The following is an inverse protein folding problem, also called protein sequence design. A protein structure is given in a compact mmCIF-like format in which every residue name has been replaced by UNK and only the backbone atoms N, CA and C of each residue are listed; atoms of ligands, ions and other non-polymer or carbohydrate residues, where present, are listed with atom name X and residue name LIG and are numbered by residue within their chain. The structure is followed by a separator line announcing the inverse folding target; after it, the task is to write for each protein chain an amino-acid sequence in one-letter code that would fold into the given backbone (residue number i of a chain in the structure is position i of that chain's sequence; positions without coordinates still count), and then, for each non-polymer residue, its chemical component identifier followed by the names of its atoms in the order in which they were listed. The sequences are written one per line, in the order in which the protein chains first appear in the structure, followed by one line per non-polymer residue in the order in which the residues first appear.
data_IF_346948719799
#
_entry.id   IF_346948719799
#
_cell.length_a   1.000
_cell.length_b   1.000
_cell.length_c   1.000
_cell.angle_alpha   90.00
_cell.angle_beta   90.00
_cell.angle_gamma   90.00
#
_symmetry.space_group_name_H-M   'P 1'
#
loop_
_entity.id
_entity.type
_entity.pdbx_description
1 polymer ?
#
# COMPACT_ATOMS: atom_id res chain seq x y z
N UNK A 1 14.43 10.15 -32.93
CA UNK A 1 14.09 8.98 -31.40
C UNK A 1 14.12 9.61 -30.43
N UNK A 2 13.08 10.15 -29.98
CA UNK A 2 12.78 10.15 -28.49
C UNK A 2 13.52 10.06 -27.52
N UNK A 3 13.66 10.89 -26.69
CA UNK A 3 14.48 10.45 -25.55
C UNK A 3 13.24 9.72 -24.20
N UNK A 4 13.37 8.64 -24.24
CA UNK A 4 12.31 8.03 -22.87
C UNK A 4 13.34 8.35 -21.77
N UNK A 5 11.97 8.60 -20.53
CA UNK A 5 12.26 9.94 -19.46
C UNK A 5 12.81 8.69 -18.55
N UNK A 6 13.72 8.86 -17.82
CA UNK A 6 14.61 8.07 -16.88
C UNK A 6 13.11 7.62 -15.41
N UNK A 7 12.06 7.60 -15.71
CA UNK A 7 11.17 7.53 -14.77
C UNK A 7 10.39 6.27 -14.95
N UNK A 8 10.61 5.25 -15.85
CA UNK A 8 9.80 4.15 -16.16
C UNK A 8 10.66 2.87 -15.55
N UNK A 9 10.94 3.24 -14.39
CA UNK A 9 12.16 1.91 -13.77
C UNK A 9 11.59 1.75 -11.97
N UNK A 10 10.40 2.42 -12.22
CA UNK A 10 10.47 2.64 -10.82
C UNK A 10 9.04 1.00 -10.25
N UNK A 11 8.17 0.88 -11.60
CA UNK A 11 7.46 -0.24 -11.40
C UNK A 11 7.23 -1.40 -11.20
N UNK A 12 8.41 -2.06 -11.22
CA UNK A 12 8.41 -3.30 -11.06
C UNK A 12 9.56 -3.92 -9.79
N UNK A 13 9.59 -3.69 -8.90
CA UNK A 13 10.61 -3.51 -8.04
C UNK A 13 10.08 -4.58 -6.71
N UNK A 14 9.02 -5.56 -6.68
CA UNK A 14 8.62 -6.41 -5.56
C UNK A 14 8.47 -7.44 -6.34
N UNK A 15 10.03 -8.06 -6.25
CA UNK A 15 10.26 -9.37 -7.20
C UNK A 15 9.32 -10.49 -6.23
N UNK A 16 8.26 -11.01 -7.09
CA UNK A 16 7.03 -11.86 -6.47
C UNK A 16 5.43 -11.88 -6.95
N UNK A 17 5.09 -10.77 -7.77
CA UNK A 17 3.92 -11.04 -8.62
C UNK A 17 2.71 -10.50 -7.38
N UNK A 18 2.91 -9.17 -6.95
CA UNK A 18 1.77 -8.68 -5.79
C UNK A 18 2.15 -7.28 -6.58
N UNK A 19 0.87 -6.38 -7.49
CA UNK A 19 0.93 -5.27 -8.10
C UNK A 19 0.26 -4.30 -6.69
N UNK A 20 0.93 -3.81 -6.28
CA UNK A 20 0.54 -2.44 -4.99
C UNK A 20 -0.66 -2.19 -5.39
N UNK A 21 -1.80 -2.52 -4.85
CA UNK A 21 -2.82 -2.31 -5.31
C UNK A 21 -3.02 -0.64 -5.12
N UNK A 22 -3.90 -0.07 -6.44
CA UNK A 22 -4.16 1.23 -6.50
C UNK A 22 -4.68 2.05 -5.18
N UNK A 23 -3.90 3.16 -5.07
CA UNK A 23 -4.66 3.36 -3.44
C UNK A 23 -4.33 3.14 -2.21
N UNK A 24 -3.10 2.25 -2.03
CA UNK A 24 -2.66 1.72 -1.16
C UNK A 24 -1.71 3.07 -0.57
N UNK A 25 -2.05 3.15 0.95
CA UNK A 25 -1.60 4.32 1.59
C UNK A 25 -0.25 3.82 2.84
N UNK A 26 -0.32 2.32 3.32
CA UNK A 26 0.13 2.13 4.11
C UNK A 26 0.28 0.15 4.00
N UNK A 27 1.78 -0.11 4.18
CA UNK A 27 1.68 -1.52 4.16
C UNK A 27 1.95 -1.94 5.69
N UNK A 28 1.62 -3.24 5.91
CA UNK A 28 1.86 -4.07 7.58
C UNK A 28 3.23 -5.08 7.13
N UNK A 29 4.12 -5.61 7.80
CA UNK A 29 5.01 -6.22 7.86
C UNK A 29 5.07 -7.40 7.16
N UNK A 30 3.83 -8.24 7.26
CA UNK A 30 3.55 -8.99 6.80
C UNK A 30 3.34 -9.11 5.32
N UNK A 31 2.82 -8.03 4.54
CA UNK A 31 2.80 -7.55 3.09
C UNK A 31 1.36 -7.54 3.21
N UNK A 32 0.39 -6.90 4.31
CA UNK A 32 -0.94 -6.92 4.12
C UNK A 32 -1.03 -5.06 3.33
N UNK A 33 -1.91 -4.57 2.58
CA UNK A 33 -1.80 -3.56 2.26
C UNK A 33 -2.54 -3.00 2.69
N UNK A 34 -2.82 -1.50 2.94
CA UNK A 34 -3.59 -1.00 3.59
C UNK A 34 -4.01 0.46 3.21
N UNK A 35 -5.64 0.86 2.81
CA UNK A 35 -5.93 2.32 2.52
C UNK A 35 -6.49 2.72 3.73
N UNK A 36 -5.91 4.34 4.52
CA UNK A 36 -6.65 5.54 5.10
C UNK A 36 -7.76 6.25 4.36
N UNK A 37 -8.45 6.14 3.98
CA UNK A 37 -9.47 7.58 3.48
C UNK A 37 -9.97 7.93 4.41
N UNK A 38 -9.90 9.17 5.09
CA UNK A 38 -11.09 10.15 5.81
C UNK A 38 -10.85 9.52 7.43
N UNK A 39 -9.71 8.66 7.84
CA UNK A 39 -10.05 8.13 8.76
C UNK A 39 -11.00 6.82 8.90
N UNK A 40 -11.21 6.46 7.91
CA UNK A 40 -12.11 4.85 7.03
C UNK A 40 -10.78 4.09 6.94
N UNK A 41 -10.30 2.81 7.40
CA UNK A 41 -9.30 2.04 7.54
C UNK A 41 -10.07 0.94 6.40
N UNK A 42 -9.13 0.59 5.31
CA UNK A 42 -9.11 -0.59 4.63
C UNK A 42 -8.30 -1.54 4.20
N UNK A 43 -8.51 -2.89 4.49
CA UNK A 43 -7.15 -3.93 3.79
C UNK A 43 -7.72 -4.34 2.81
N UNK A 44 -6.37 -4.50 1.94
CA UNK A 44 -6.36 -5.34 0.38
C UNK A 44 -6.45 -6.66 0.85
N UNK A 45 -7.79 -7.71 0.03
CA UNK A 45 -7.90 -8.66 -0.25
C UNK A 45 -7.85 -9.01 -1.62
N UNK A 46 -6.79 -10.10 -1.90
CA UNK A 46 -6.66 -10.41 -3.77
C UNK A 46 -7.73 -11.34 -4.11
N UNK A 47 -9.12 -11.91 -2.93
CA UNK A 47 -10.06 -12.58 -3.44
C UNK A 47 -11.09 -11.02 -3.65
N UNK A 48 -11.23 -10.43 -2.37
CA UNK A 48 -12.62 -9.57 -2.36
C UNK A 48 -11.84 -7.96 -3.20
N UNK A 49 -10.69 -7.28 -2.61
CA UNK A 49 -10.09 -6.27 -3.07
C UNK A 49 -10.18 -5.59 -1.77
N UNK A 50 -10.84 -4.10 -1.65
CA UNK A 50 -10.38 -3.24 -0.26
C UNK A 50 -12.00 -3.59 0.48
N UNK A 51 -11.22 -4.28 1.29
CA UNK A 51 -12.12 -4.88 2.43
C UNK A 51 -12.42 -3.62 3.77
N UNK A 52 -13.63 -3.42 4.43
CA UNK A 52 -13.64 -2.48 5.34
C UNK A 52 -12.91 -3.22 6.87
N UNK A 53 -12.24 -2.35 7.05
CA UNK A 53 -11.61 -2.82 8.77
C UNK A 53 -12.48 -2.50 9.81
N UNK A 54 -13.23 -3.50 10.30
CA UNK A 54 -14.10 -3.67 11.61
C UNK A 54 -14.12 -3.46 12.84
N UNK A 55 -12.63 -2.86 13.24
CA UNK A 55 -12.20 -2.97 14.34
C UNK A 55 -11.73 -1.83 14.89
N UNK A 56 -10.97 -1.23 16.02
CA UNK A 56 -10.65 -0.27 17.39
C UNK A 56 -9.25 0.29 16.26
N UNK A 57 -9.21 1.66 15.53
CA UNK A 57 -8.01 1.78 15.02
C UNK A 57 -7.07 2.67 16.66
N UNK A 58 -6.45 1.90 17.47
CA UNK A 58 -5.46 2.05 18.42
C UNK A 58 -3.72 2.39 18.05
N UNK A 59 -2.98 2.97 18.81
CA UNK A 59 -1.92 2.84 18.54
C UNK A 59 -0.79 1.86 18.33
N UNK A 60 -1.07 1.13 18.77
CA UNK A 60 -0.58 -0.36 18.12
C UNK A 60 -0.65 -0.92 16.70
N UNK A 61 -2.18 -0.58 16.61
CA UNK A 61 -2.84 -0.88 15.47
C UNK A 61 -1.86 0.28 14.47
N UNK A 62 -1.93 1.84 14.53
CA UNK A 62 -1.29 2.32 13.73
C UNK A 62 0.62 2.42 13.36
N UNK A 63 1.56 1.92 14.46
CA UNK A 63 2.69 1.41 14.98
C UNK A 63 3.11 0.67 13.93
N UNK A 64 2.01 -0.64 13.64
CA UNK A 64 2.33 -2.03 12.73
C UNK A 64 1.95 -1.45 11.23
N UNK A 65 1.83 -0.30 10.98
CA UNK A 65 1.37 0.23 9.32
C UNK A 65 2.69 0.86 9.19
N UNK A 66 3.37 0.46 8.24
CA UNK A 66 4.83 1.06 7.29
C UNK A 66 3.52 2.06 6.18
N UNK A 67 4.25 3.29 6.20
CA UNK A 67 3.26 3.88 5.12
C UNK A 67 3.81 4.08 3.72
N UNK A 68 3.67 3.77 2.61
CA UNK A 68 4.13 3.51 1.41
C UNK A 68 4.40 4.74 0.53
N UNK A 69 4.20 6.11 0.92
CA UNK A 69 4.22 7.34 0.43
C UNK A 69 6.03 7.82 1.10
N UNK A 70 6.71 7.62 1.99
CA UNK A 70 7.75 7.64 2.66
C UNK A 70 8.90 7.09 2.31
N UNK A 71 8.53 5.51 1.27
CA UNK A 71 9.69 5.22 0.75
C UNK A 71 9.91 6.04 -0.78
N UNK A 72 9.59 7.04 -1.15
CA UNK A 72 9.73 7.68 -2.40
C UNK A 72 9.80 9.24 -2.48
N UNK A 73 10.03 9.76 -1.17
CA UNK A 73 10.76 10.95 -0.36
C UNK A 73 12.49 11.03 -0.72
#
# INVERSE_FOLDING_TARGET
MGTVPETGWLHWQFAGGSMIPHGATHIENDGTFWNCTNGVWTYWSEVFGWCGYIGTVNQMFLNNKNELGTMYA
#
